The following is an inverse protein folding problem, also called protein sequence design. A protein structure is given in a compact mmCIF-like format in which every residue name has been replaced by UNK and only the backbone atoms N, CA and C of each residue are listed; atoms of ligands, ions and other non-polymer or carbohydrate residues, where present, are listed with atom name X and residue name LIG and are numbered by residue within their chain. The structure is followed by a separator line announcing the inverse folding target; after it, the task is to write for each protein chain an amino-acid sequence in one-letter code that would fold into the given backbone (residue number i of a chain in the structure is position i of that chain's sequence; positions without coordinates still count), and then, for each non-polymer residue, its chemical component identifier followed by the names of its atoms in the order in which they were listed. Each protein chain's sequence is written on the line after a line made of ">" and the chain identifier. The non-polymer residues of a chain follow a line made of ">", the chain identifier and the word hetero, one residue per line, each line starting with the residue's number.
data_IF_882947218260
#
_entry.id   IF_882947218260
#
_cell.length_a   1.000
_cell.length_b   1.000
_cell.length_c   1.000
_cell.angle_alpha   90.00
_cell.angle_beta   90.00
_cell.angle_gamma   90.00
#
_symmetry.space_group_name_H-M   'P 1'
#
loop_
_entity.id
_entity.type
_entity.pdbx_description
1 polymer ?
#
# COMPACT_ATOMS: atom_id res chain seq x y z
N UNK A 1 0.74 4.79 11.51
CA UNK A 1 0.77 4.62 10.23
C UNK A 1 0.20 4.94 8.78
N UNK A 2 0.10 4.29 8.03
CA UNK A 2 0.10 5.01 6.10
C UNK A 2 -1.24 4.59 6.07
N UNK A 3 -1.76 5.04 4.67
CA UNK A 3 -2.93 4.74 4.08
C UNK A 3 -1.95 5.17 2.16
N UNK A 4 -1.82 3.76 1.74
CA UNK A 4 -1.03 4.06 0.48
C UNK A 4 -2.33 3.83 -0.63
N UNK A 5 -2.78 5.07 -1.43
CA UNK A 5 -3.64 4.55 -2.23
C UNK A 5 -2.79 4.43 -3.77
N UNK A 6 -3.35 3.61 -4.29
CA UNK A 6 -2.34 2.78 -6.30
C UNK A 6 -3.69 3.41 -6.86
N UNK A 7 -3.83 4.10 -7.72
CA UNK A 7 -4.95 5.05 -7.90
C UNK A 7 -4.48 4.60 -9.54
N UNK A 8 -5.04 3.84 -10.80
CA UNK A 8 -4.79 3.58 -11.75
C UNK A 8 -5.21 4.55 -12.58
N UNK A 9 -4.22 4.68 -13.57
CA UNK A 9 -3.37 5.82 -14.50
C UNK A 9 -3.82 5.63 -15.92
N UNK A 10 -3.64 6.12 -16.60
CA UNK A 10 -4.24 5.89 -18.31
C UNK A 10 -3.52 4.67 -19.04
N UNK A 11 -2.92 4.28 -17.99
CA UNK A 11 -1.80 3.01 -18.29
C UNK A 11 -2.56 1.78 -17.88
N UNK A 12 -3.86 1.76 -17.61
CA UNK A 12 -4.53 0.75 -16.96
C UNK A 12 -4.58 -0.31 -17.58
N UNK A 13 -5.11 -0.36 -18.85
CA UNK A 13 -4.60 -1.52 -20.02
C UNK A 13 -3.55 -2.79 -20.28
N UNK A 14 -2.76 -1.62 -19.57
CA UNK A 14 -1.44 -2.76 -19.60
C UNK A 14 -0.85 -3.25 -18.33
N UNK A 15 -1.73 -3.30 -17.38
CA UNK A 15 -1.72 -3.98 -16.33
C UNK A 15 -1.61 -5.67 -15.93
N UNK A 16 -1.75 -6.49 -17.02
CA UNK A 16 -2.18 -7.21 -16.88
C UNK A 16 -0.79 -8.17 -17.01
N UNK A 17 0.53 -7.83 -17.74
CA UNK A 17 1.87 -8.49 -17.51
C UNK A 17 2.57 -8.20 -16.38
N UNK A 18 2.20 -7.07 -15.57
CA UNK A 18 2.63 -6.79 -14.10
C UNK A 18 1.97 -7.36 -12.83
N UNK A 19 0.56 -8.26 -13.79
CA UNK A 19 0.45 -8.53 -12.42
C UNK A 19 0.42 -9.47 -10.96
N UNK A 20 1.30 -10.77 -11.63
CA UNK A 20 1.71 -11.23 -10.87
C UNK A 20 3.37 -10.50 -10.16
N UNK A 21 4.19 -9.88 -10.46
CA UNK A 21 5.40 -9.14 -9.92
C UNK A 21 4.42 -8.31 -9.07
N UNK A 22 3.25 -7.51 -9.19
CA UNK A 22 2.28 -6.89 -8.33
C UNK A 22 1.77 -7.58 -7.06
N UNK A 23 1.13 -8.81 -7.43
CA UNK A 23 0.84 -9.57 -6.00
C UNK A 23 2.16 -10.01 -5.53
N UNK A 24 3.67 -10.23 -6.00
CA UNK A 24 4.47 -10.69 -5.05
C UNK A 24 5.24 -9.87 -4.64
N UNK A 25 4.66 -8.38 -4.97
CA UNK A 25 5.07 -7.45 -4.10
C UNK A 25 4.28 -6.93 -2.89
N UNK A 26 2.67 -7.39 -2.99
CA UNK A 26 2.03 -7.38 -1.90
C UNK A 26 2.56 -7.97 -1.04
N UNK A 27 3.32 -9.83 -1.30
CA UNK A 27 2.93 -10.32 -0.55
C UNK A 27 4.24 -10.40 0.35
N UNK A 28 5.28 -9.95 -0.20
CA UNK A 28 6.40 -9.23 0.28
C UNK A 28 6.37 -8.49 1.60
N UNK A 29 5.56 -7.59 0.88
CA UNK A 29 4.73 -6.74 2.41
C UNK A 29 4.22 -7.05 3.72
N UNK A 30 3.45 -8.25 3.23
CA UNK A 30 2.50 -9.00 4.43
C UNK A 30 3.84 -9.72 5.06
N UNK A 31 4.50 -10.55 4.29
CA UNK A 31 5.67 -11.74 4.99
C UNK A 31 6.44 -10.33 6.25
N UNK A 32 6.99 -9.14 5.60
CA UNK A 32 7.79 -8.23 6.31
C UNK A 32 7.55 -7.58 7.41
N UNK A 33 5.97 -7.74 7.62
CA UNK A 33 5.01 -6.99 8.75
C UNK A 33 4.62 -5.63 8.71
N UNK A 34 5.22 -5.26 7.55
CA UNK A 34 4.69 -3.95 6.87
C UNK A 34 2.90 -3.39 6.77
N UNK A 35 2.26 -4.16 5.91
CA UNK A 35 1.58 -3.94 5.16
C UNK A 35 0.40 -5.50 6.42
N UNK A 36 -0.70 -4.65 6.31
CA UNK A 36 -1.39 -5.00 7.12
C UNK A 36 -3.00 -5.41 6.55
N UNK A 37 -3.04 -4.91 5.62
CA UNK A 37 -4.67 -4.77 4.67
C UNK A 37 -4.30 -4.19 3.52
N UNK A 38 -4.76 -5.30 2.27
CA UNK A 38 -4.40 -4.04 0.96
C UNK A 38 -6.24 -4.97 0.22
N UNK A 39 -6.75 -3.87 -0.33
CA UNK A 39 -7.86 -4.04 -1.30
C UNK A 39 -8.13 -3.09 -2.20
N UNK A 40 -9.35 -3.56 -3.01
CA UNK A 40 -9.57 -2.49 -4.40
C UNK A 40 -10.41 -1.61 -3.74
N UNK A 41 -10.25 -0.21 -4.19
CA UNK A 41 -11.12 1.01 -4.28
C UNK A 41 -12.10 0.80 -4.77
N UNK A 42 -13.66 0.87 -4.37
CA UNK A 42 -14.99 1.02 -4.83
C UNK A 42 -15.51 2.29 -5.05
N UNK A 43 -15.64 2.31 -6.46
CA UNK A 43 -15.58 1.76 -7.70
C UNK A 43 -14.36 1.33 -7.69
N UNK A 44 -14.02 0.30 -9.15
CA UNK A 44 -12.89 -0.11 -8.85
C UNK A 44 -11.73 1.14 -10.06
N UNK A 45 -10.88 2.05 -8.78
CA UNK A 45 -10.13 2.87 -9.17
C UNK A 45 -8.88 2.65 -9.13
N UNK A 46 -8.74 1.35 -8.23
CA UNK A 46 -7.73 0.95 -7.91
C UNK A 46 -7.23 0.25 -6.78
N UNK A 47 -5.97 0.61 -5.97
CA UNK A 47 -6.59 -0.49 -4.59
C UNK A 47 -5.94 0.68 -3.64
N UNK A 48 -6.21 0.39 -2.28
CA UNK A 48 -5.64 1.02 -1.23
C UNK A 48 -4.74 -0.19 -0.39
N UNK A 49 -3.68 0.17 0.68
CA UNK A 49 -2.63 -0.63 1.57
C UNK A 49 -2.81 0.09 2.48
N UNK A 50 -3.11 -0.53 3.87
CA UNK A 50 -2.67 -0.05 5.34
C UNK A 50 -1.62 -0.60 5.77
N UNK A 51 -0.55 0.29 5.93
CA UNK A 51 0.69 -0.21 6.10
C UNK A 51 1.27 0.69 8.09
N UNK A 52 2.28 0.01 8.03
CA UNK A 52 2.65 0.37 9.32
C UNK A 52 4.34 -0.03 9.77
N UNK A 53 4.77 0.36 11.20
CA UNK A 53 5.91 -0.54 11.46
C UNK A 53 7.36 -0.36 10.20
N UNK A 54 7.47 1.08 10.44
CA UNK A 54 7.63 1.62 8.69
C UNK A 54 8.04 3.23 9.13
N UNK A 55 9.31 3.65 8.66
CA UNK A 55 9.34 4.94 7.91
C UNK A 55 9.11 5.21 7.13
N UNK A 56 8.35 6.75 6.87
CA UNK A 56 8.05 7.38 5.31
C UNK A 56 8.97 7.08 4.13
N UNK A 57 9.97 7.66 4.90
CA UNK A 57 10.90 7.24 3.21
C UNK A 57 11.26 5.98 3.21
N UNK A 58 11.00 5.15 3.84
CA UNK A 58 11.00 3.56 3.59
C UNK A 58 9.78 2.90 3.09
N UNK A 59 8.74 3.41 3.30
CA UNK A 59 7.44 3.19 2.44
C UNK A 59 7.24 3.36 1.17
N UNK A 60 8.26 5.16 0.55
CA UNK A 60 8.24 5.62 -0.66
C UNK A 60 9.33 4.24 -0.80
N UNK A 61 10.15 4.17 -0.74
CA UNK A 61 10.96 3.38 -1.65
C UNK A 61 10.50 2.08 -1.63
N UNK A 62 10.01 1.25 -1.22
CA UNK A 62 9.00 0.00 -1.05
C UNK A 62 7.63 0.26 -1.83
N UNK A 63 7.08 1.17 -1.88
CA UNK A 63 6.14 1.86 -2.89
C UNK A 63 6.47 1.70 -4.47
N UNK A 64 7.62 2.41 -4.38
CA UNK A 64 8.41 2.64 -5.70
C UNK A 64 8.79 1.27 -6.46
N UNK A 65 8.90 0.10 -5.56
CA UNK A 65 9.42 -1.20 -6.12
C UNK A 65 8.27 -1.67 -6.55
N UNK A 66 6.89 -1.50 -6.57
CA UNK A 66 5.98 -1.69 -7.05
C UNK A 66 5.92 -2.16 -8.76
N UNK A 67 5.28 -3.09 -9.23
CA UNK A 67 5.80 -3.26 -10.78
C UNK A 67 4.94 -2.02 -11.22
N UNK A 68 3.25 -1.82 -10.57
CA UNK A 68 2.45 -1.28 -11.36
C UNK A 68 2.68 0.16 -11.04
N UNK A 69 3.41 0.67 -9.97
CA UNK A 69 4.40 1.89 -10.01
C UNK A 69 5.57 2.26 -10.61
N UNK A 70 6.16 1.45 -11.00
CA UNK A 70 7.38 1.35 -11.79
C UNK A 70 7.02 1.71 -12.92
N UNK A 71 6.07 1.41 -13.66
CA UNK A 71 5.98 1.16 -14.74
C UNK A 71 4.33 1.83 -15.36
N UNK A 72 4.08 2.50 -14.47
CA UNK A 72 2.99 3.66 -14.66
C UNK A 72 1.71 3.35 -14.28
N UNK A 73 1.70 2.01 -14.02
CA UNK A 73 -0.08 1.50 -14.35
C UNK A 73 -1.12 2.27 -13.43
N UNK A 74 -0.14 2.16 -12.34
CA UNK A 74 -1.13 3.57 -10.87
C UNK A 74 -0.13 4.64 -10.36
N UNK A 75 -0.74 5.05 -10.01
CA UNK A 75 -0.09 7.05 -8.84
C UNK A 75 -0.07 6.15 -7.75
N UNK A 76 0.52 6.16 -7.46
CA UNK A 76 0.65 6.21 -5.39
C UNK A 76 0.60 7.45 -4.84
N UNK A 77 -0.26 7.57 -3.85
CA UNK A 77 -0.51 8.47 -2.67
C UNK A 77 -0.31 7.71 -1.33
N UNK A 78 0.74 9.03 -0.62
CA UNK A 78 0.81 7.72 1.11
C UNK A 78 0.60 9.07 1.42
N UNK A 79 -0.10 8.38 2.77
CA UNK A 79 -1.41 9.26 3.38
C UNK A 79 -0.72 8.74 4.71
N UNK A 80 -0.26 9.80 5.34
CA UNK A 80 0.31 9.23 7.05
C UNK A 80 -0.81 9.87 8.10
N UNK A 81 -1.14 8.90 8.80
CA UNK A 81 -2.11 9.28 10.02
C UNK A 81 -1.32 8.38 11.32
N UNK A 82 -1.43 9.67 12.33
CA UNK A 82 -1.37 8.84 13.35
C UNK A 82 -2.49 9.04 14.45
N UNK A 83 -2.59 7.37 15.07
CA UNK A 83 -3.80 6.85 14.98
C UNK A 83 -4.02 7.75 16.75
N UNK A 84 -5.19 8.37 16.83
CA UNK A 84 -5.78 8.60 18.00
C UNK A 84 -6.23 7.48 18.86
N UNK A 85 -7.25 6.79 18.53
CA UNK A 85 -7.94 5.81 18.89
C UNK A 85 -8.38 4.79 18.08
N UNK A 86 -8.26 3.39 18.44
CA UNK A 86 -8.12 2.39 17.58
C UNK A 86 -9.04 1.57 18.20
N UNK A 87 -9.94 0.80 17.46
CA UNK A 87 -10.49 -0.83 18.27
C UNK A 87 -9.64 -1.57 18.63
N UNK A 88 -9.97 -2.35 20.36
CA UNK A 88 -9.23 -3.41 20.58
C UNK A 88 -8.00 -3.82 19.78
N UNK A 89 -8.81 -4.34 18.59
CA UNK A 89 -8.08 -5.20 17.71
C UNK A 89 -7.00 -4.52 16.99
N UNK A 90 -7.08 -3.36 16.65
CA UNK A 90 -5.98 -2.67 16.01
C UNK A 90 -5.47 -1.63 16.80
N UNK A 91 -4.95 -1.89 18.21
CA UNK A 91 -4.10 -1.35 18.88
C UNK A 91 -2.42 -1.16 18.64
N UNK A 92 -2.02 -2.14 17.92
CA UNK A 92 -1.14 -2.48 17.49
C UNK A 92 -0.85 -1.37 16.68
N UNK A 93 -1.43 -1.28 15.71
CA UNK A 93 -1.40 0.33 14.87
C UNK A 93 -1.02 1.58 15.46
N UNK A 94 -1.75 1.74 16.73
CA UNK A 94 -1.35 2.66 17.79
C UNK A 94 0.19 3.31 18.14
N UNK A 95 0.74 1.72 18.93
CA UNK A 95 1.73 1.54 19.54
C UNK A 95 2.62 1.37 18.33
N UNK A 96 2.53 0.69 17.30
CA UNK A 96 3.67 0.00 16.31
C UNK A 96 3.84 1.81 15.54
N UNK A 97 3.54 2.47 15.75
CA UNK A 97 3.70 4.33 15.16
C UNK A 97 4.16 5.29 15.86
N UNK A 98 4.87 4.56 17.12
CA UNK A 98 5.83 5.22 17.93
C UNK A 98 7.06 5.16 17.50
#
# INVERSE_FOLDING_TARGET
>A
MFVVLLKFSDNRDQAGPFMDGHNAWLKRGFDDGVFVLAGSLQPRTGGAIIAHNTALSDLQNRVNEDPFVAEKIVVADIIEITPARTDARLDFLRDGGQ
#
